data_IF_248057851721
#
_entry.id   IF_248057851721
#
_cell.length_a   1.000
_cell.length_b   1.000
_cell.length_c   1.000
_cell.angle_alpha   90.00
_cell.angle_beta   90.00
_cell.angle_gamma   90.00
#
_symmetry.space_group_name_H-M   'P 1'
#
loop_
_entity.id
_entity.type
_entity.pdbx_description
1 polymer ?
#
# COMPACT_ATOMS: atom_id res chain seq x y z
N UNK A 1 -22.60 30.24 -18.06
CA UNK A 1 -22.74 29.72 -19.07
C UNK A 1 -20.73 29.34 -19.00
N UNK A 2 -20.53 28.18 -18.66
CA UNK A 2 -19.31 27.71 -19.11
C UNK A 2 -19.44 26.24 -19.51
N UNK A 3 -19.21 26.04 -21.07
CA UNK A 3 -19.27 24.99 -21.82
C UNK A 3 -18.62 23.84 -21.83
N UNK A 4 -18.59 22.84 -20.79
CA UNK A 4 -17.97 21.22 -20.70
C UNK A 4 -18.33 21.20 -22.25
N UNK A 5 -17.20 21.19 -23.27
CA UNK A 5 -17.58 20.57 -24.48
C UNK A 5 -17.06 19.04 -24.68
N UNK A 6 -17.92 18.60 -24.46
CA UNK A 6 -17.93 16.74 -24.48
C UNK A 6 -17.15 16.63 -25.39
N UNK A 7 -15.60 16.68 -25.63
CA UNK A 7 -14.74 15.85 -26.43
C UNK A 7 -15.01 14.52 -26.31
N UNK A 8 -15.32 13.58 -27.29
CA UNK A 8 -15.68 12.73 -27.45
C UNK A 8 -14.11 12.22 -27.92
N UNK A 9 -13.68 12.07 -26.92
CA UNK A 9 -12.14 11.38 -26.59
C UNK A 9 -12.15 10.09 -27.08
N UNK A 10 -11.36 9.46 -28.30
CA UNK A 10 -10.42 8.28 -28.66
C UNK A 10 -9.36 8.05 -27.35
N UNK A 11 -10.22 7.31 -26.07
CA UNK A 11 -9.51 6.78 -24.98
C UNK A 11 -7.78 7.19 -25.33
N UNK A 12 -7.49 7.39 -24.62
CA UNK A 12 -6.04 7.68 -24.04
C UNK A 12 -5.35 5.57 -24.18
N UNK A 13 -4.33 5.72 -24.91
CA UNK A 13 -3.81 4.36 -24.83
C UNK A 13 -3.28 3.83 -23.12
N UNK A 14 -3.12 3.18 -22.40
CA UNK A 14 -2.67 2.42 -21.71
C UNK A 14 -1.42 2.23 -21.90
N UNK A 15 -0.49 2.43 -20.78
CA UNK A 15 0.92 1.56 -20.61
C UNK A 15 0.60 0.52 -20.29
N UNK A 16 -0.47 0.36 -19.80
CA UNK A 16 -0.87 -1.57 -19.69
C UNK A 16 -1.95 -2.28 -20.14
N UNK A 17 -1.41 -3.29 -20.43
CA UNK A 17 -2.28 -4.07 -21.59
C UNK A 17 -3.66 -4.40 -20.36
N UNK A 18 -3.27 -4.94 -18.73
CA UNK A 18 -4.20 -5.24 -18.60
C UNK A 18 -4.00 -5.01 -16.79
N UNK A 19 -5.30 -4.46 -16.62
CA UNK A 19 -5.34 -3.94 -14.58
C UNK A 19 -6.39 -4.83 -14.01
N UNK A 20 -5.86 -5.09 -12.86
CA UNK A 20 -6.21 -6.00 -11.76
C UNK A 20 -6.44 -5.13 -10.65
N UNK A 21 -7.68 -4.63 -10.50
CA UNK A 21 -8.73 -4.42 -9.21
C UNK A 21 -9.30 -5.27 -7.97
N UNK A 22 -8.42 -4.64 -7.10
CA UNK A 22 -8.37 -5.48 -5.73
C UNK A 22 -8.84 -4.71 -4.53
N UNK A 23 -9.98 -4.91 -3.61
CA UNK A 23 -10.55 -4.75 -2.63
C UNK A 23 -10.47 -5.76 -1.72
N UNK A 24 -9.70 -5.80 -0.23
CA UNK A 24 -9.73 -7.16 0.45
C UNK A 24 -10.39 -6.86 1.53
N UNK A 25 -11.25 -7.57 2.03
CA UNK A 25 -11.87 -7.17 3.13
C UNK A 25 -11.22 -8.45 4.03
N UNK A 26 -10.88 -7.78 5.73
CA UNK A 26 -10.21 -8.39 5.99
C UNK A 26 -10.92 -8.66 8.07
N UNK A 27 -10.64 -9.39 8.71
CA UNK A 27 -11.04 -9.40 10.44
C UNK A 27 -10.99 -8.21 10.74
N UNK A 28 -12.45 -7.72 11.51
CA UNK A 28 -12.48 -6.27 12.32
C UNK A 28 -12.90 -6.66 13.63
N UNK A 29 -12.41 -5.37 14.49
CA UNK A 29 -13.20 -5.65 15.74
C UNK A 29 -13.88 -4.17 15.34
N UNK A 30 -15.17 -4.18 16.32
CA UNK A 30 -15.40 -1.72 16.36
C UNK A 30 -14.79 -1.79 17.47
N UNK A 31 -14.49 0.03 17.24
CA UNK A 31 -13.44 0.79 17.99
C UNK A 31 -11.54 -0.03 18.45
N UNK A 32 -11.50 -0.63 17.66
CA UNK A 32 -10.27 -1.15 18.47
C UNK A 32 -9.55 -1.74 17.06
N UNK A 33 -8.50 -1.99 17.41
CA UNK A 33 -7.37 -3.04 16.05
C UNK A 33 -7.31 -4.24 16.61
N UNK A 34 -7.87 -4.88 15.94
CA UNK A 34 -7.39 -7.02 15.55
C UNK A 34 -6.13 -7.16 15.54
N UNK A 35 -5.36 -7.86 15.85
CA UNK A 35 -3.92 -8.26 15.65
C UNK A 35 -3.56 -9.70 16.09
N UNK A 36 -3.39 -10.54 14.78
CA UNK A 36 -2.94 -10.26 13.38
C UNK A 36 -4.09 -9.76 12.97
N UNK A 37 -4.23 -8.69 11.96
CA UNK A 37 -5.53 -8.97 11.18
C UNK A 37 -5.56 -9.81 9.93
N UNK A 38 -6.60 -10.23 9.52
CA UNK A 38 -6.06 -11.68 8.69
C UNK A 38 -7.80 -11.22 7.47
N UNK A 39 -6.84 -11.31 6.22
CA UNK A 39 -7.80 -11.24 4.96
C UNK A 39 -8.84 -12.29 5.34
N UNK A 40 -10.27 -11.92 4.86
CA UNK A 40 -11.40 -13.06 4.32
C UNK A 40 -12.32 -12.72 3.46
N UNK A 41 -12.03 -11.95 2.60
CA UNK A 41 -11.93 -12.09 1.08
C UNK A 41 -11.52 -11.37 0.16
N UNK A 42 -10.95 -12.36 -0.74
CA UNK A 42 -9.81 -11.62 -1.58
C UNK A 42 -10.72 -11.86 -3.17
N UNK A 43 -11.26 -10.78 -3.14
CA UNK A 43 -11.93 -10.27 -4.58
C UNK A 43 -11.10 -9.59 -5.58
N UNK A 44 -11.14 -10.11 -6.99
CA UNK A 44 -10.33 -8.73 -8.34
C UNK A 44 -10.86 -8.85 -9.51
N UNK A 45 -10.86 -7.88 -10.02
CA UNK A 45 -11.73 -7.54 -11.19
C UNK A 45 -10.51 -7.08 -12.64
N UNK A 46 -10.32 -8.06 -13.59
CA UNK A 46 -9.58 -7.45 -14.62
C UNK A 46 -10.49 -6.83 -15.30
N UNK A 47 -9.41 -5.54 -16.34
CA UNK A 47 -9.94 -4.79 -16.96
C UNK A 47 -9.11 -4.53 -18.09
N UNK A 48 -9.42 -4.28 -19.05
CA UNK A 48 -8.54 -4.81 -20.38
C UNK A 48 -8.50 -3.02 -21.06
N UNK A 49 -7.12 -2.83 -20.67
CA UNK A 49 -6.50 -1.12 -21.09
C UNK A 49 -6.66 -0.54 -22.16
N UNK A 50 -6.79 -1.31 -23.30
CA UNK A 50 -7.18 -0.76 -24.49
C UNK A 50 -9.11 -0.09 -24.66
N UNK A 51 -9.65 -1.02 -23.84
CA UNK A 51 -11.17 -1.11 -24.39
C UNK A 51 -12.03 -0.46 -22.79
N UNK A 52 -11.23 -0.49 -21.73
CA UNK A 52 -11.57 -0.64 -20.50
C UNK A 52 -12.58 -1.22 -20.36
N UNK A 53 -12.80 -2.74 -21.11
CA UNK A 53 -13.81 -3.75 -20.60
C UNK A 53 -13.47 -4.31 -19.57
N UNK A 54 -14.60 -4.32 -18.47
CA UNK A 54 -14.19 -5.50 -17.49
C UNK A 54 -14.58 -6.90 -18.14
N UNK A 55 -13.43 -7.88 -17.81
CA UNK A 55 -13.33 -9.11 -18.91
C UNK A 55 -13.87 -10.11 -18.18
N UNK A 56 -13.09 -10.06 -16.65
CA UNK A 56 -13.72 -11.07 -15.38
C UNK A 56 -13.20 -10.91 -14.20
N UNK A 57 -13.71 -11.59 -13.38
CA UNK A 57 -13.92 -11.33 -12.09
C UNK A 57 -13.46 -12.36 -10.93
N UNK A 58 -12.88 -12.25 -10.13
CA UNK A 58 -12.26 -13.40 -9.16
C UNK A 58 -12.95 -13.07 -7.95
N UNK A 59 -13.28 -14.30 -7.33
CA UNK A 59 -13.39 -14.05 -5.71
C UNK A 59 -13.01 -15.02 -4.84
N UNK A 60 -12.40 -14.97 -3.67
CA UNK A 60 -12.71 -16.22 -2.72
C UNK A 60 -12.95 -15.68 -1.31
N UNK A 61 -13.67 -16.41 -0.71
CA UNK A 61 -12.73 -16.24 0.96
C UNK A 61 -12.04 -16.73 1.52
N UNK A 62 -11.22 -16.39 2.12
CA UNK A 62 -10.51 -16.45 2.73
C UNK A 62 -10.77 -17.40 4.68
N UNK A 63 -10.19 -18.26 4.78
CA UNK A 63 -10.23 -18.75 6.20
C UNK A 63 -9.24 -18.41 6.91
N UNK A 64 -9.52 -17.43 8.38
CA UNK A 64 -8.87 -16.81 9.14
C UNK A 64 -8.46 -18.37 9.73
N UNK A 65 -7.05 -18.37 10.43
CA UNK A 65 -5.97 -19.22 11.54
C UNK A 65 -6.68 -18.59 12.83
N UNK A 66 -5.95 -17.13 13.13
CA UNK A 66 -5.79 -16.94 14.35
C UNK A 66 -7.48 -15.94 15.20
N UNK A 67 -7.92 -15.39 13.90
CA UNK A 67 -9.34 -15.32 14.13
C UNK A 67 -10.59 -15.46 13.77
N UNK A 68 -10.67 -17.02 13.85
CA UNK A 68 -11.33 -17.77 12.88
C UNK A 68 -12.85 -17.42 13.50
N UNK A 69 -13.32 -16.75 14.52
CA UNK A 69 -14.68 -16.14 14.31
C UNK A 69 -14.63 -14.97 14.27
N UNK A 70 -15.37 -14.37 13.33
CA UNK A 70 -15.55 -13.04 13.34
C UNK A 70 -16.29 -12.64 14.29
N UNK A 71 -15.60 -11.26 14.09
CA UNK A 71 -16.99 -10.91 15.39
C UNK A 71 -18.10 -10.24 14.62
N UNK A 72 -19.38 -10.08 15.52
CA UNK A 72 -20.67 -9.48 14.58
C UNK A 72 -20.43 -8.31 14.03
N UNK A 73 -19.52 -7.30 14.65
CA UNK A 73 -19.13 -6.11 13.83
C UNK A 73 -18.42 -6.53 12.67
N UNK A 74 -17.87 -6.87 12.43
CA UNK A 74 -16.91 -7.51 11.06
C UNK A 74 -17.95 -8.12 10.13
N UNK A 75 -19.20 -9.26 10.74
CA UNK A 75 -20.36 -9.81 10.10
C UNK A 75 -21.21 -8.59 9.30
N UNK A 76 -21.35 -7.82 10.05
CA UNK A 76 -22.69 -6.50 9.97
C UNK A 76 -21.73 -5.56 9.13
N UNK A 77 -20.32 -5.07 8.78
CA UNK A 77 -20.02 -4.43 8.05
C UNK A 77 -19.66 -4.66 6.89
N UNK A 78 -19.32 -6.05 6.72
CA UNK A 78 -18.45 -6.82 5.83
C UNK A 78 -19.76 -7.51 4.61
N UNK A 79 -20.90 -7.89 5.46
CA UNK A 79 -21.87 -8.89 5.32
C UNK A 79 -21.16 -10.46 5.00
N UNK A 80 -20.30 -10.59 5.11
CA UNK A 80 -19.51 -11.76 5.37
C UNK A 80 -20.51 -12.85 6.14
N UNK A 81 -20.85 -14.08 5.93
CA UNK A 81 -20.94 -15.27 7.49
C UNK A 81 -20.01 -15.59 7.40
N UNK A 82 -20.24 -16.47 8.89
CA UNK A 82 -19.62 -17.56 9.35
C UNK A 82 -19.16 -18.63 8.43
N UNK A 83 -20.10 -19.15 8.00
CA UNK A 83 -20.00 -20.13 7.12
C UNK A 83 -19.36 -19.87 5.72
N UNK A 84 -19.27 -18.59 5.02
CA UNK A 84 -18.07 -18.27 4.23
C UNK A 84 -16.95 -18.35 4.45
N UNK A 85 -16.53 -18.09 5.54
CA UNK A 85 -15.00 -17.98 6.19
C UNK A 85 -14.73 -19.26 6.86
N UNK A 86 -15.49 -20.05 7.01
CA UNK A 86 -15.61 -21.57 7.66
C UNK A 86 -15.22 -22.53 5.96
N UNK A 87 -15.68 -22.32 5.43
CA UNK A 87 -15.64 -22.97 3.69
C UNK A 87 -14.85 -22.40 2.98
N UNK A 88 -13.78 -21.04 3.52
CA UNK A 88 -13.27 -20.66 2.33
C UNK A 88 -11.76 -21.40 2.98
N UNK A 89 -10.92 -20.98 1.85
CA UNK A 89 -9.56 -21.81 1.47
C UNK A 89 -8.14 -20.88 2.68
N UNK A 90 -7.08 -21.46 2.42
CA UNK A 90 -6.16 -20.43 3.08
C UNK A 90 -5.66 -19.15 2.10
N UNK A 91 -5.14 -18.46 2.66
CA UNK A 91 -4.41 -17.29 2.10
C UNK A 91 -3.42 -17.69 0.62
N UNK A 92 -2.49 -18.15 1.09
CA UNK A 92 -1.14 -18.86 0.26
C UNK A 92 -2.21 -19.52 -1.08
N UNK A 93 -3.20 -20.37 -0.83
CA UNK A 93 -4.22 -21.39 -1.60
C UNK A 93 -4.95 -20.44 -2.53
N UNK A 94 -5.54 -19.29 -1.69
CA UNK A 94 -6.35 -18.22 -2.90
C UNK A 94 -5.21 -17.43 -3.46
N UNK A 95 -3.96 -16.97 -2.89
CA UNK A 95 -3.13 -16.51 -3.65
C UNK A 95 -2.70 -17.20 -5.12
N UNK A 96 -2.68 -18.55 -4.85
CA UNK A 96 -2.34 -19.06 -6.18
C UNK A 96 -3.55 -19.32 -7.03
N UNK A 97 -4.64 -19.91 -6.73
CA UNK A 97 -5.37 -19.71 -7.84
C UNK A 97 -5.77 -17.93 -8.00
N UNK A 98 -5.87 -17.11 -7.22
CA UNK A 98 -5.89 -15.49 -8.31
C UNK A 98 -4.75 -15.89 -9.25
N UNK A 99 -3.59 -15.83 -9.09
CA UNK A 99 -2.63 -16.48 -10.09
C UNK A 99 -2.50 -17.09 -11.17
N UNK A 100 -3.80 -18.45 -10.66
CA UNK A 100 -3.77 -19.22 -11.91
C UNK A 100 -5.01 -18.32 -12.57
N UNK A 101 -5.82 -17.70 -12.15
CA UNK A 101 -7.24 -17.00 -12.84
C UNK A 101 -6.60 -16.02 -13.61
N UNK A 102 -5.66 -15.53 -13.56
CA UNK A 102 -4.86 -14.21 -14.00
C UNK A 102 -4.27 -14.73 -15.42
N UNK A 103 -3.09 -15.58 -15.17
CA UNK A 103 -2.68 -16.42 -16.56
C UNK A 103 -3.64 -16.72 -17.41
N UNK A 104 -4.89 -17.62 -17.34
CA UNK A 104 -5.62 -18.30 -18.01
C UNK A 104 -6.30 -16.46 -18.73
N UNK A 105 -6.76 -15.67 -17.75
CA UNK A 105 -7.49 -14.44 -18.18
C UNK A 105 -6.97 -13.73 -19.40
N UNK A 106 -5.62 -13.33 -19.20
CA UNK A 106 -4.57 -13.00 -19.73
C UNK A 106 -3.72 -13.72 -20.79
N UNK A 107 -4.02 -14.87 -21.17
CA UNK A 107 -3.23 -15.94 -21.76
C UNK A 107 -2.10 -16.24 -21.87
N UNK A 108 -1.82 -15.51 -20.21
CA UNK A 108 -0.20 -15.55 -19.81
C UNK A 108 0.70 -14.68 -20.35
N UNK A 109 -0.02 -13.58 -21.31
CA UNK A 109 1.14 -12.47 -21.69
C UNK A 109 0.52 -11.18 -21.14
N UNK A 110 0.91 -9.89 -21.71
CA UNK A 110 0.83 -8.61 -21.21
C UNK A 110 0.97 -8.07 -20.23
N UNK A 111 1.53 -6.87 -20.19
CA UNK A 111 1.54 -6.06 -19.22
C UNK A 111 0.40 -5.95 -17.89
N UNK A 112 1.22 -5.98 -17.23
CA UNK A 112 -0.50 -5.61 -15.95
C UNK A 112 0.17 -4.94 -14.88
N UNK A 113 -1.22 -4.20 -14.41
CA UNK A 113 -1.00 -3.27 -13.10
C UNK A 113 -2.29 -3.69 -11.66
N UNK A 114 -1.59 -3.52 -11.05
CA UNK A 114 -2.31 -4.12 -9.45
C UNK A 114 -3.19 -2.74 -9.31
N UNK A 115 -4.41 -2.07 -9.20
CA UNK A 115 -4.97 -1.05 -8.64
C UNK A 115 -5.82 -1.67 -7.89
N UNK A 116 -5.71 -0.71 -6.65
CA UNK A 116 -6.63 -0.35 -5.31
C UNK A 116 -6.86 0.68 -4.80
N UNK A 117 -7.91 0.86 -4.29
CA UNK A 117 -8.57 2.66 -3.77
C UNK A 117 -7.32 3.07 -2.99
N UNK A 118 -6.49 2.76 -2.41
CA UNK A 118 -5.70 3.61 -1.51
C UNK A 118 -4.76 2.08 -0.98
N UNK A 119 -3.34 2.59 -0.04
CA UNK A 119 -2.42 2.01 0.06
C UNK A 119 -2.64 0.38 1.11
N UNK A 120 -3.71 0.45 1.46
CA UNK A 120 -3.90 0.08 2.86
C UNK A 120 -3.61 -1.83 2.30
N UNK A 121 -4.72 -2.06 1.48
CA UNK A 121 -4.80 -3.50 0.64
C UNK A 121 -3.28 -4.09 0.31
N UNK A 122 -2.55 -3.59 -0.37
CA UNK A 122 -1.06 -4.13 -1.04
C UNK A 122 0.13 -3.97 0.21
N UNK A 123 0.36 -2.54 0.33
CA UNK A 123 0.98 -2.26 1.41
C UNK A 123 0.73 -2.29 2.93
N UNK A 124 -0.40 -2.76 3.67
CA UNK A 124 -0.47 -3.10 4.69
C UNK A 124 -1.13 -4.55 4.89
N UNK A 125 -1.87 -4.68 4.46
CA UNK A 125 -2.89 -5.91 4.58
C UNK A 125 -2.36 -7.00 4.23
N UNK A 126 -2.02 -7.06 2.67
CA UNK A 126 -1.83 -8.43 2.18
C UNK A 126 0.07 -8.24 2.56
N UNK A 127 1.06 -7.33 2.64
CA UNK A 127 2.39 -7.74 2.90
C UNK A 127 2.74 -8.12 4.77
N UNK A 128 1.58 -7.16 5.11
CA UNK A 128 1.81 -7.60 7.01
C UNK A 128 1.11 -9.37 7.11
N UNK A 129 0.31 -10.10 6.14
CA UNK A 129 -0.47 -11.08 6.72
C UNK A 129 0.35 -12.22 6.05
N UNK A 130 1.26 -11.90 4.65
CA UNK A 130 2.22 -12.19 4.24
C UNK A 130 3.56 -13.09 5.06
N UNK A 131 3.98 -11.80 5.56
CA UNK A 131 5.14 -11.72 6.32
C UNK A 131 4.73 -12.62 7.83
N UNK A 132 3.36 -12.36 8.08
CA UNK A 132 3.09 -12.70 9.78
C UNK A 132 3.02 -14.51 10.12
N UNK A 133 2.56 -14.87 8.36
CA UNK A 133 2.26 -15.99 8.05
C UNK A 133 3.38 -16.68 7.22
N UNK A 134 4.18 -16.18 6.98
CA UNK A 134 5.66 -17.12 5.97
C UNK A 134 4.99 -17.49 4.94
N UNK A 135 4.23 -16.45 3.98
CA UNK A 135 3.78 -16.91 3.05
C UNK A 135 4.35 -15.92 1.68
N UNK A 136 4.78 -16.45 0.75
CA UNK A 136 5.09 -16.28 -0.96
C UNK A 136 4.06 -15.28 -1.60
N UNK A 137 4.39 -14.41 -1.82
CA UNK A 137 3.02 -13.41 -2.49
C UNK A 137 3.52 -13.45 -3.90
N UNK A 138 2.51 -13.24 -4.82
CA UNK A 138 3.33 -12.87 -6.55
C UNK A 138 3.64 -11.70 -6.16
N UNK A 139 4.72 -11.12 -7.21
CA UNK A 139 5.79 -9.95 -6.92
C UNK A 139 4.53 -8.72 -7.81
N UNK A 140 4.02 -9.24 -8.66
CA UNK A 140 2.99 -8.46 -8.97
C UNK A 140 1.91 -7.25 -8.26
N UNK A 141 2.02 -7.91 -6.97
CA UNK A 141 1.48 -6.87 -6.17
C UNK A 141 2.70 -6.14 -4.91
N UNK A 142 3.64 -6.18 -5.54
CA UNK A 142 4.53 -4.93 -4.70
C UNK A 142 4.48 -3.80 -5.82
N UNK A 143 3.92 -4.03 -6.69
CA UNK A 143 3.62 -2.69 -7.48
C UNK A 143 2.57 -2.19 -7.57
N UNK A 144 1.87 -0.94 -7.41
CA UNK A 144 0.12 -0.90 -7.49
C UNK A 144 0.05 0.73 -8.11
N UNK A 145 -1.08 1.03 -8.63
CA UNK A 145 -1.97 2.01 -8.85
C UNK A 145 -2.81 2.06 -7.55
N UNK A 146 -2.56 3.27 -6.82
CA UNK A 146 -3.65 3.49 -5.79
C UNK A 146 -4.36 4.90 -6.73
N UNK A 147 -5.47 4.26 -7.03
CA UNK A 147 -6.57 5.44 -7.37
C UNK A 147 -6.69 6.27 -6.88
N UNK A 148 -6.52 6.82 -5.78
CA UNK A 148 -7.23 7.93 -5.64
C UNK A 148 -6.36 8.93 -5.77
N UNK A 149 -5.13 8.76 -5.96
CA UNK A 149 -3.94 9.57 -6.85
C UNK A 149 -4.13 10.28 -8.22
N UNK A 150 -4.73 9.16 -8.90
CA UNK A 150 -4.94 9.97 -10.45
C UNK A 150 -6.45 10.73 -10.27
N UNK A 151 -7.22 10.15 -9.66
CA UNK A 151 -8.43 10.12 -9.28
C UNK A 151 -8.40 11.73 -8.71
N UNK A 152 -7.61 11.66 -7.74
CA UNK A 152 -7.85 13.58 -7.03
C UNK A 152 -7.26 14.78 -8.25
N UNK A 153 -5.92 14.34 -8.85
CA UNK A 153 -5.55 15.14 -9.87
C UNK A 153 -6.38 15.43 -11.22
N UNK A 154 -7.19 14.18 -11.51
CA UNK A 154 -8.20 14.34 -12.79
C UNK A 154 -9.45 15.34 -12.32
N UNK A 155 -10.60 15.20 -11.09
CA UNK A 155 -11.14 15.47 -10.59
C UNK A 155 -11.48 16.75 -9.37
N UNK A 156 -10.24 17.12 -9.29
CA UNK A 156 -9.89 18.00 -7.71
C UNK A 156 -10.78 17.33 -6.81
N UNK A 157 -10.29 18.02 -5.60
CA UNK A 157 -10.61 17.49 -3.79
C UNK A 157 -9.52 17.97 -2.93
N UNK A 158 -9.47 18.51 -2.30
CA UNK A 158 -8.77 18.50 -1.08
C UNK A 158 -9.25 17.87 -0.19
N UNK A 159 -8.32 17.06 0.66
CA UNK A 159 -8.60 16.00 1.76
C UNK A 159 -9.32 14.26 1.34
N UNK A 160 -9.59 13.84 2.39
CA UNK A 160 -9.59 12.45 2.32
C UNK A 160 -11.19 11.95 1.46
N UNK A 161 -10.99 11.81 0.69
CA UNK A 161 -12.87 11.37 0.11
C UNK A 161 -12.87 9.50 -0.06
N UNK A 162 -13.70 9.37 0.83
CA UNK A 162 -14.42 7.46 0.63
C UNK A 162 -14.16 7.06 -1.01
N UNK A 163 -14.17 5.95 -1.57
CA UNK A 163 -14.58 5.07 -2.61
C UNK A 163 -16.26 5.69 -2.87
N UNK A 164 -17.19 5.52 -2.17
CA UNK A 164 -18.49 5.92 -3.02
C UNK A 164 -18.62 7.42 -3.03
N UNK A 165 -18.20 8.21 -2.48
CA UNK A 165 -18.00 9.93 -2.71
C UNK A 165 -17.17 9.83 -3.89
N UNK A 166 -16.01 9.11 -3.94
CA UNK A 166 -15.13 9.24 -5.57
C UNK A 166 -15.97 8.62 -7.07
N UNK A 167 -17.04 7.66 -6.59
CA UNK A 167 -17.50 6.98 -8.07
C UNK A 167 -18.95 8.02 -8.10
N UNK A 168 -19.20 8.64 -6.93
CA UNK A 168 -20.52 9.66 -7.60
C UNK A 168 -19.69 11.06 -7.81
N UNK A 169 -18.81 11.34 -7.41
CA UNK A 169 -18.20 12.96 -7.80
C UNK A 169 -17.73 12.66 -9.93
N UNK A 170 -17.29 11.16 -9.74
CA UNK A 170 -17.34 10.93 -11.42
C UNK A 170 -18.27 10.67 -12.18
N UNK A 171 -19.74 10.97 -11.36
CA UNK A 171 -21.00 10.92 -11.84
C UNK A 171 -21.39 9.83 -12.13
N UNK A 172 -20.99 8.61 -11.69
CA UNK A 172 -21.49 6.94 -11.64
C UNK A 172 -22.31 7.02 -10.52
N UNK A 173 -23.33 5.61 -10.35
CA UNK A 173 -23.62 5.20 -9.37
C UNK A 173 -23.06 4.49 -8.41
N UNK A 174 -23.27 4.10 -6.97
CA UNK A 174 -22.90 3.15 -6.44
C UNK A 174 -23.66 2.03 -6.86
N UNK A 175 -23.10 0.64 -6.97
CA UNK A 175 -23.74 -0.52 -7.26
C UNK A 175 -23.16 -1.61 -6.31
N UNK A 176 -24.27 -2.50 -5.86
CA UNK A 176 -23.84 -3.25 -4.83
C UNK A 176 -23.71 -3.05 -3.52
N UNK A 177 -23.24 -3.89 -2.39
CA UNK A 177 -23.64 -3.62 -1.09
C UNK A 177 -21.81 -3.10 -0.88
N UNK A 178 -21.87 -1.79 -0.12
CA UNK A 178 -20.39 -1.21 0.74
C UNK A 178 -19.84 -2.01 1.46
N UNK A 179 -18.59 -2.31 1.52
CA UNK A 179 -17.74 -3.21 1.90
C UNK A 179 -18.07 -4.86 1.79
N UNK A 180 -18.55 -5.23 1.08
CA UNK A 180 -18.69 -6.06 -0.21
C UNK A 180 -17.60 -6.27 -0.92
N UNK A 181 -16.16 -6.85 -1.02
CA UNK A 181 -14.80 -6.55 -1.45
C UNK A 181 -15.18 -6.79 -3.09
N UNK A 182 -16.15 -7.71 -3.64
CA UNK A 182 -16.16 -7.84 -4.73
C UNK A 182 -16.61 -6.70 -5.60
N UNK A 183 -17.80 -6.10 -4.55
CA UNK A 183 -18.98 -4.78 -5.17
C UNK A 183 -18.12 -3.77 -5.05
N UNK A 184 -17.02 -3.37 -4.21
CA UNK A 184 -16.24 -2.40 -3.74
C UNK A 184 -15.18 -2.16 -5.00
N UNK A 185 -14.45 -3.38 -5.94
CA UNK A 185 -13.31 -3.76 -6.65
C UNK A 185 -14.20 -3.65 -7.91
N UNK A 186 -15.72 -3.50 -8.32
CA UNK A 186 -16.48 -3.86 -9.30
C UNK A 186 -16.58 -2.08 -9.45
N UNK A 187 -16.93 -1.41 -8.23
CA UNK A 187 -17.05 0.02 -8.37
C UNK A 187 -15.45 0.62 -8.50
N UNK A 188 -14.65 0.10 -7.70
CA UNK A 188 -13.15 0.79 -8.36
C UNK A 188 -12.88 0.80 -9.67
N UNK A 189 -13.03 -0.47 -10.24
CA UNK A 189 -13.10 -0.67 -11.95
C UNK A 189 -13.62 0.46 -12.72
N UNK A 190 -15.14 0.33 -12.23
CA UNK A 190 -16.03 1.30 -13.03
C UNK A 190 -14.97 3.31 -12.98
N UNK A 191 -14.96 3.32 -11.90
CA UNK A 191 -14.24 4.71 -11.98
C UNK A 191 -12.67 4.54 -12.43
N UNK A 192 -11.48 3.41 -12.36
CA UNK A 192 -10.89 3.35 -13.07
C UNK A 192 -11.00 3.54 -14.84
N UNK A 193 -12.19 3.20 -15.44
CA UNK A 193 -12.40 3.03 -16.16
C UNK A 193 -12.79 4.78 -17.01
N UNK A 194 -13.53 5.10 -15.92
CA UNK A 194 -13.89 6.33 -16.40
C UNK A 194 -12.86 7.45 -16.36
N UNK A 195 -11.77 7.17 -15.68
CA UNK A 195 -10.62 7.74 -15.61
C UNK A 195 -10.19 7.75 -16.52
N UNK A 196 -9.71 6.52 -17.34
CA UNK A 196 -9.16 6.07 -18.41
C UNK A 196 -10.22 6.78 -19.99
N UNK A 197 -11.52 6.92 -20.07
CA UNK A 197 -12.19 7.67 -20.51
C UNK A 197 -11.90 9.14 -20.71
N UNK A 198 -11.84 9.61 -19.45
CA UNK A 198 -11.01 10.96 -19.29
C UNK A 198 -10.18 11.42 -19.69
N UNK A 199 -9.38 10.49 -20.43
CA UNK A 199 -7.86 10.60 -20.53
C UNK A 199 -6.63 10.90 -19.70
N UNK A 200 -7.25 10.03 -18.33
CA UNK A 200 -6.09 9.90 -17.75
C UNK A 200 -5.27 8.90 -17.52
N UNK A 201 -4.22 8.71 -17.83
CA UNK A 201 -3.02 7.72 -18.36
C UNK A 201 -2.70 7.29 -16.65
N UNK A 202 -3.11 6.38 -16.40
CA UNK A 202 -2.48 5.13 -15.56
C UNK A 202 -1.18 5.18 -15.64
N UNK A 203 -0.07 5.33 -14.21
CA UNK A 203 1.09 5.11 -13.71
C UNK A 203 1.26 4.40 -12.58
N UNK A 204 2.20 3.46 -12.33
CA UNK A 204 2.34 2.92 -11.09
C UNK A 204 2.84 4.35 -9.86
N UNK A 205 1.68 4.30 -8.34
CA UNK A 205 1.63 5.02 -7.61
C UNK A 205 2.41 4.59 -6.23
N UNK A 206 2.64 3.27 -5.95
CA UNK A 206 3.06 2.68 -4.66
C UNK A 206 4.03 1.86 -4.90
N UNK A 207 4.71 1.12 -3.89
CA UNK A 207 5.82 0.29 -4.24
C UNK A 207 6.26 -0.05 -2.33
N UNK A 208 6.46 -1.19 -3.10
CA UNK A 208 7.16 -2.14 -1.55
C UNK A 208 8.93 -1.47 -1.99
N UNK A 209 9.42 -1.66 -2.91
CA UNK A 209 10.51 -1.46 -3.13
C UNK A 209 11.14 0.01 -2.26
N UNK A 210 11.77 0.16 -1.80
CA UNK A 210 12.94 0.88 -0.96
C UNK A 210 12.55 2.54 -2.18
N UNK A 211 12.34 3.94 -1.86
CA UNK A 211 12.92 4.41 -3.28
C UNK A 211 14.47 4.30 -3.61
N UNK A 212 14.16 4.70 -4.64
CA UNK A 212 16.07 5.13 -5.50
C UNK A 212 16.51 6.04 -4.45
N UNK A 213 18.06 5.85 -4.47
CA UNK A 213 18.62 6.68 -3.59
C UNK A 213 18.45 8.42 -4.35
N UNK A 214 18.06 8.96 -3.59
CA UNK A 214 18.26 10.62 -4.19
C UNK A 214 19.86 10.95 -4.72
N UNK A 215 20.06 11.13 -5.82
CA UNK A 215 21.49 11.25 -6.73
C UNK A 215 20.99 13.13 -6.38
N UNK A 216 21.95 13.33 -5.22
CA UNK A 216 22.47 14.73 -4.89
C UNK A 216 22.80 15.16 -6.05
N UNK A 217 22.24 15.75 -7.01
CA UNK A 217 22.74 16.71 -8.45
C UNK A 217 23.96 17.41 -7.71
N UNK A 218 25.01 16.95 -8.02
CA UNK A 218 26.06 18.04 -7.78
C UNK A 218 25.61 19.12 -8.23
N UNK A 219 25.82 19.97 -7.25
CA UNK A 219 26.18 21.40 -7.47
C UNK A 219 27.24 22.16 -8.16
N UNK A 220 27.56 22.93 -9.19
CA UNK A 220 28.77 23.29 -9.95
C UNK A 220 29.73 24.07 -8.87
N UNK A 221 30.60 23.50 -8.56
CA UNK A 221 31.52 24.59 -7.69
C UNK A 221 31.52 25.79 -8.01
N UNK A 222 30.79 26.52 -6.96
CA UNK A 222 31.08 27.77 -6.85
C UNK A 222 32.15 27.99 -6.63
N UNK A 223 32.73 29.01 -7.83
CA UNK A 223 33.94 30.39 -7.60
C UNK A 223 33.81 31.17 -6.56
N UNK A 224 34.01 30.96 -5.27
CA UNK A 224 34.41 32.15 -4.46
C UNK A 224 35.56 32.73 -4.75
N UNK A 225 34.94 34.04 -5.62
CA UNK A 225 36.36 34.82 -5.31
C UNK A 225 36.38 35.94 -4.15
N UNK A 226 37.45 35.29 -3.15
CA UNK A 226 37.96 36.64 -1.93
C UNK A 226 38.81 37.35 -2.83
N UNK A 227 38.93 38.28 -2.24
CA UNK A 227 39.45 39.22 -2.22
C UNK A 227 40.75 38.98 -0.95
N UNK A 228 42.43 39.29 -1.57
CA UNK A 228 43.66 39.55 -0.48
C UNK A 228 43.84 38.71 0.31
N UNK A 229 45.18 38.05 -0.39
CA UNK A 229 46.44 38.04 0.89
C UNK A 229 46.60 36.91 1.93
N UNK A 230 47.60 35.75 1.60
CA UNK A 230 48.33 35.16 2.70
C UNK A 230 48.48 33.62 2.96
N UNK A 231 49.25 33.21 2.51
CA UNK A 231 49.90 32.03 3.04
C UNK A 231 49.63 30.79 3.21
N UNK A 232 49.36 29.45 2.35
CA UNK A 232 50.11 28.20 2.72
C UNK A 232 49.98 27.52 4.16
N UNK A 233 48.91 26.61 3.52
CA UNK A 233 49.54 25.25 5.07
C UNK A 233 48.63 24.13 3.77
N UNK A 234 49.32 22.89 3.06
CA UNK A 234 48.84 21.72 2.69
C UNK A 234 48.11 20.79 3.68
N UNK A 235 47.24 20.01 3.51
CA UNK A 235 46.33 19.09 4.02
C UNK A 235 46.49 17.89 3.35
N UNK A 236 46.76 16.62 3.90
CA UNK A 236 46.77 15.48 3.16
C UNK A 236 45.48 14.56 2.68
N UNK A 237 45.36 13.42 1.70
CA UNK A 237 44.13 12.91 1.23
C UNK A 237 43.85 12.15 2.51
N UNK A 238 42.53 11.61 2.12
CA UNK A 238 42.15 10.62 3.14
C UNK A 238 41.73 9.25 1.99
N UNK A 239 42.11 8.21 2.66
CA UNK A 239 41.84 6.88 2.19
C UNK A 239 40.60 6.14 1.88
N UNK A 240 39.95 5.97 1.38
CA UNK A 240 39.01 4.87 1.17
C UNK A 240 38.92 3.46 1.28
N UNK A 241 37.97 3.02 2.12
CA UNK A 241 37.73 1.83 2.62
C UNK A 241 36.74 1.29 1.83
N UNK A 242 36.93 -0.17 1.10
CA UNK A 242 35.64 -0.73 0.70
C UNK A 242 35.15 -1.67 1.86
N UNK A 243 33.59 -1.45 1.80
CA UNK A 243 32.96 -2.51 2.91
C UNK A 243 31.94 -3.45 1.87
N UNK A 244 32.20 -4.44 2.57
CA UNK A 244 31.58 -5.83 2.04
C UNK A 244 30.46 -6.12 2.51
N UNK A 245 29.18 -7.06 2.30
CA UNK A 245 28.28 -7.01 2.99
C UNK A 245 28.35 -8.22 3.70
N UNK A 246 27.76 -8.42 5.41
CA UNK A 246 27.44 -9.32 5.91
C UNK A 246 25.72 -9.96 5.65
N UNK A 247 26.18 -11.65 6.06
CA UNK A 247 25.31 -12.19 6.13
C UNK A 247 23.97 -12.50 7.21
N UNK A 248 22.67 -12.81 6.92
CA UNK A 248 21.78 -12.72 7.74
C UNK A 248 22.16 -14.15 9.30
N UNK A 249 22.42 -13.53 10.41
CA UNK A 249 22.08 -14.61 11.85
C UNK A 249 20.86 -13.65 12.22
N UNK A 250 19.97 -14.95 12.45
CA UNK A 250 18.68 -14.86 13.61
C UNK A 250 18.07 -13.98 14.77
N UNK A 251 17.69 -13.07 14.79
CA UNK A 251 17.27 -12.01 16.17
C UNK A 251 16.55 -12.95 17.14
N UNK A 252 17.02 -13.38 18.26
CA UNK A 252 16.11 -13.74 19.46
C UNK A 252 15.99 -12.66 20.46
N UNK A 253 14.76 -12.35 21.15
CA UNK A 253 14.48 -10.96 21.94
C UNK A 253 14.80 -10.83 23.29
N UNK A 254 15.82 -10.02 22.51
CA UNK A 254 16.79 -8.55 23.71
C UNK A 254 16.69 -9.23 25.00
N UNK A 255 18.35 -9.47 25.53
CA UNK A 255 18.69 -9.49 27.06
C UNK A 255 20.13 -8.47 26.61
N UNK A 256 19.80 -7.33 27.69
CA UNK A 256 21.37 -6.45 28.07
C UNK A 256 22.03 -6.15 27.30
N UNK A 257 22.40 -4.82 27.23
CA UNK A 257 23.03 -3.95 26.46
C UNK A 257 23.58 -4.31 25.29
N UNK A 258 23.48 -2.67 24.55
CA UNK A 258 24.48 -2.40 23.20
C UNK A 258 23.29 -2.75 21.99
N UNK A 259 22.73 -3.64 22.10
CA UNK A 259 21.64 -4.49 21.10
C UNK A 259 21.40 -2.98 20.23
N UNK A 260 21.71 -2.60 19.22
CA UNK A 260 19.99 -1.61 18.32
C UNK A 260 19.07 -2.67 18.27
N UNK A 261 18.09 -2.07 19.09
CA UNK A 261 16.39 -2.92 18.01
C UNK A 261 15.93 -2.07 17.23
N UNK A 262 15.61 -2.92 16.07
CA UNK A 262 14.80 -2.87 15.01
C UNK A 262 13.15 -2.94 14.97
N UNK A 263 12.82 -1.64 14.08
CA UNK A 263 11.07 -2.07 14.11
C UNK A 263 11.03 -3.01 13.16
N UNK A 264 9.91 -3.23 12.84
CA UNK A 264 8.90 -3.33 11.68
C UNK A 264 9.31 -3.28 10.15
N UNK A 265 9.90 -1.82 10.25
CA UNK A 265 10.05 -1.01 9.02
C UNK A 265 11.88 -1.52 8.90
N UNK A 266 12.50 -1.88 9.77
CA UNK A 266 13.95 -2.42 9.79
C UNK A 266 14.95 -0.95 10.21
N UNK A 267 14.13 0.45 10.69
CA UNK A 267 14.87 1.45 11.02
C UNK A 267 15.43 1.24 12.55
N UNK A 268 16.25 1.37 12.95
CA UNK A 268 16.23 1.40 14.51
C UNK A 268 15.20 2.01 15.33
N UNK A 269 15.01 1.54 16.47
CA UNK A 269 13.89 1.78 17.11
C UNK A 269 14.69 3.28 18.26
N UNK A 270 14.25 4.15 18.28
CA UNK A 270 14.66 5.08 19.37
C UNK A 270 14.01 5.35 20.98
N UNK A 271 14.09 5.84 21.68
CA UNK A 271 13.77 5.34 22.92
C UNK A 271 13.14 6.98 22.55
N UNK A 272 11.36 7.16 23.78
CA UNK A 272 10.95 8.16 23.89
C UNK A 272 10.62 8.02 25.41
N UNK A 273 9.64 9.55 26.07
CA UNK A 273 8.57 9.89 27.40
C UNK A 273 8.14 10.04 26.83
N UNK A 274 6.65 9.81 26.86
CA UNK A 274 5.85 10.55 27.05
C UNK A 274 5.63 11.61 28.07
N UNK A 275 5.39 13.06 27.51
CA UNK A 275 5.52 14.42 27.70
C UNK A 275 4.13 14.95 27.78
N UNK A 276 2.87 13.94 27.33
CA UNK A 276 1.46 14.64 26.94
C UNK A 276 0.92 14.56 28.54
N UNK A 277 0.07 15.34 29.26
CA UNK A 277 -0.83 14.82 30.85
C UNK A 277 -1.53 13.47 30.78
N UNK A 278 -1.53 12.46 31.34
CA UNK A 278 -2.30 11.79 31.33
C UNK A 278 -1.42 10.43 32.19
N UNK A 279 -2.27 9.21 32.32
CA UNK A 279 -2.23 7.73 33.08
C UNK A 279 -0.55 7.57 32.34
N UNK A 280 -0.36 7.50 31.36
CA UNK A 280 1.09 7.49 30.91
C UNK A 280 2.29 8.19 30.34
N UNK A 281 1.88 9.43 31.72
CA UNK A 281 3.14 10.76 31.47
C UNK A 281 4.33 10.38 32.17
N UNK A 282 5.62 10.32 31.41
CA UNK A 282 6.55 9.89 31.76
C UNK A 282 6.97 8.52 31.61
N UNK A 283 6.03 7.77 31.40
CA UNK A 283 6.41 6.57 30.67
C UNK A 283 7.32 6.68 29.38
N UNK A 284 8.48 5.68 29.57
CA UNK A 284 9.17 5.40 28.43
C UNK A 284 8.70 4.35 26.80
N UNK A 285 8.78 4.29 26.02
CA UNK A 285 8.82 3.46 24.77
C UNK A 285 9.68 3.28 24.19
N UNK A 286 9.72 2.48 23.15
CA UNK A 286 10.61 2.55 21.78
C UNK A 286 9.56 2.12 20.44
N UNK A 287 10.39 3.38 19.59
CA UNK A 287 9.86 3.63 18.51
C UNK A 287 10.33 3.80 17.41
N UNK A 288 10.33 3.79 16.41
CA UNK A 288 11.36 4.05 14.77
C UNK A 288 10.55 5.79 14.31
N UNK A 289 9.54 5.63 15.25
CA UNK A 289 8.95 7.17 14.82
C UNK A 289 8.89 7.83 13.16
N UNK A 290 9.10 6.97 11.96
CA UNK A 290 9.22 7.13 10.67
C UNK A 290 7.66 7.52 10.71
N UNK A 291 7.30 9.13 10.35
CA UNK A 291 6.65 9.47 10.12
C UNK A 291 7.00 10.79 9.47
N UNK A 292 5.68 10.56 8.78
CA UNK A 292 5.87 11.87 7.28
C UNK A 292 4.23 12.94 7.57
N UNK A 293 4.46 13.94 7.06
CA UNK A 293 3.15 15.67 7.41
C UNK A 293 1.83 14.60 6.60
N UNK A 294 2.12 13.85 5.52
CA UNK A 294 1.13 13.40 4.91
C UNK A 294 0.57 12.27 5.48
N UNK A 295 0.93 11.12 5.77
CA UNK A 295 0.99 9.94 6.40
C UNK A 295 0.52 9.40 7.97
N UNK A 296 0.96 10.20 8.54
CA UNK A 296 1.34 9.96 10.16
C UNK A 296 2.46 9.09 9.76
N UNK A 297 2.60 8.05 11.23
CA UNK A 297 3.82 7.15 11.77
C UNK A 297 3.48 6.13 10.33
N UNK A 298 4.77 5.90 9.61
CA UNK A 298 4.54 4.90 8.89
C UNK A 298 4.47 3.65 9.09
N UNK A 299 4.98 3.33 10.58
CA UNK A 299 5.46 2.17 10.73
C UNK A 299 4.83 2.32 12.44
N UNK A 300 3.75 0.81 12.59
CA UNK A 300 2.86 1.01 13.77
C UNK A 300 3.78 0.31 15.21
N UNK A 301 5.01 0.38 14.52
CA UNK A 301 5.88 -0.58 15.91
C UNK A 301 5.82 0.38 17.10
N UNK A 302 5.82 -0.30 18.30
CA UNK A 302 5.54 0.52 19.85
C UNK A 302 6.09 -0.78 20.61
N UNK A 303 6.73 -0.66 21.59
CA UNK A 303 6.79 -1.11 22.63
C UNK A 303 7.39 -0.68 23.78
N UNK A 304 6.72 -1.03 24.65
CA UNK A 304 6.62 -0.01 26.06
C UNK A 304 7.84 -0.85 27.15
N UNK A 305 8.50 0.19 27.35
CA UNK A 305 9.94 -0.15 29.16
C UNK A 305 9.26 -0.61 29.90
N UNK A 306 9.25 -1.65 30.20
CA UNK A 306 9.30 -2.24 31.69
C UNK A 306 9.63 -1.44 33.02
#
# INVERSE_FOLDING_TARGET
MAAIMAARGQGQVQDFDFFVVVDFEATCVKDARIFPQEIIEFPAVLVDGATGRIESAFRRYVRPKHHPVLTQFCRELTGIRQEDVDGGVDLGEALWMHDSWLKAATAGGGSLAVVIWGDWDCRTMLESECRFKGIEKPSYFDRWINLRVPFQAALGGGGRVTLQEAVRAAGLDWEGRLHCGLDDARNTARLLVELMRRGVKMTITGSLAPPPPIQQKEQPPQLLTSPCGGSSALAPPLIQQKQQPPQPHMISPCGGSSATCFCYCRVPTRGGVVSVPGPMQGKCFFGCGNWTPAMGPVCPYFVWTN
#
